data_IF_111949417398
#
_entry.id   IF_111949417398
#
_cell.length_a   1.000
_cell.length_b   1.000
_cell.length_c   1.000
_cell.angle_alpha   90.00
_cell.angle_beta   90.00
_cell.angle_gamma   90.00
#
_symmetry.space_group_name_H-M   'P 1'
#
loop_
_entity.id
_entity.type
_entity.pdbx_description
1 polymer ?
#
# COMPACT_ATOMS: atom_id res chain seq x y z
N UNK A 1 -28.68 -15.91 -23.92
CA UNK A 1 -27.80 -14.66 -24.62
C UNK A 1 -27.23 -13.98 -23.84
N UNK A 2 -26.72 -13.27 -23.42
CA UNK A 2 -26.01 -12.25 -22.73
C UNK A 2 -24.68 -12.31 -22.46
N UNK A 3 -24.19 -11.53 -23.73
CA UNK A 3 -22.84 -11.53 -23.85
C UNK A 3 -22.58 -9.86 -23.21
N UNK A 4 -21.94 -9.27 -22.40
CA UNK A 4 -21.39 -8.46 -21.58
C UNK A 4 -20.72 -8.53 -20.42
N UNK A 5 -19.77 -9.38 -20.31
CA UNK A 5 -18.96 -8.96 -18.93
C UNK A 5 -17.92 -8.25 -19.43
N UNK A 6 -17.64 -7.46 -19.08
CA UNK A 6 -16.11 -6.40 -18.86
C UNK A 6 -15.20 -7.12 -18.89
N UNK A 7 -14.04 -7.31 -19.85
CA UNK A 7 -12.88 -7.70 -19.47
C UNK A 7 -12.59 -7.05 -18.35
N UNK A 8 -11.82 -7.64 -17.38
CA UNK A 8 -11.52 -7.51 -15.84
C UNK A 8 -10.11 -7.73 -16.20
N UNK A 9 -9.46 -6.37 -17.26
CA UNK A 9 -7.88 -5.84 -16.58
C UNK A 9 -8.25 -4.85 -15.66
N UNK A 10 -9.06 -4.97 -14.54
CA UNK A 10 -9.01 -3.91 -13.73
C UNK A 10 -8.08 -4.36 -12.86
N UNK A 11 -6.66 -2.89 -13.01
CA UNK A 11 -5.74 -2.83 -12.05
C UNK A 11 -6.30 -2.58 -10.96
N UNK A 12 -7.02 -2.36 -10.36
CA UNK A 12 -7.49 -2.36 -9.26
C UNK A 12 -6.92 -1.62 -7.97
N UNK A 13 -5.55 -0.76 -8.70
CA UNK A 13 -4.61 -0.24 -7.40
C UNK A 13 -5.03 1.44 -7.07
N UNK A 14 -5.16 1.84 -8.10
CA UNK A 14 -5.91 3.20 -8.16
C UNK A 14 -7.17 3.16 -7.59
N UNK A 15 -7.82 3.49 -6.74
CA UNK A 15 -9.17 4.33 -5.88
C UNK A 15 -9.10 5.51 -7.28
N UNK A 16 -10.72 4.39 -7.77
CA UNK A 16 -11.32 5.34 -8.94
C UNK A 16 -11.13 5.62 -10.02
N UNK A 17 -9.97 4.92 -10.62
CA UNK A 17 -9.36 6.16 -11.97
C UNK A 17 -8.70 5.23 -12.44
N UNK A 18 -9.64 4.66 -14.20
CA UNK A 18 -8.62 4.08 -15.20
C UNK A 18 -7.35 4.96 -15.56
N UNK A 19 -6.15 4.99 -15.23
CA UNK A 19 -5.30 5.72 -15.39
C UNK A 19 -4.53 5.35 -17.13
N UNK A 20 -3.96 6.13 -17.61
CA UNK A 20 -3.52 6.08 -19.01
C UNK A 20 -2.34 5.38 -18.27
N UNK A 21 -1.52 3.89 -19.42
CA UNK A 21 -0.29 3.49 -18.90
C UNK A 21 0.87 4.22 -19.01
N UNK A 22 1.08 5.45 -19.49
CA UNK A 22 2.30 6.47 -19.65
C UNK A 22 2.17 7.23 -17.81
N UNK A 23 0.95 7.75 -17.79
CA UNK A 23 0.87 7.87 -16.12
C UNK A 23 1.23 7.50 -15.01
N UNK A 24 0.81 5.92 -15.25
CA UNK A 24 1.34 4.83 -14.16
C UNK A 24 2.04 4.72 -14.70
N UNK A 25 3.25 4.97 -15.51
CA UNK A 25 4.24 4.18 -15.54
C UNK A 25 5.14 5.43 -14.68
N UNK A 26 4.95 6.91 -14.90
CA UNK A 26 5.55 7.50 -14.44
C UNK A 26 5.35 7.86 -12.14
N UNK A 27 4.11 7.54 -12.55
CA UNK A 27 3.75 6.95 -10.25
C UNK A 27 4.48 5.62 -9.93
N UNK A 28 5.11 4.83 -10.96
CA UNK A 28 5.58 3.30 -10.52
C UNK A 28 7.11 3.91 -10.88
N UNK A 29 7.90 4.81 -11.25
CA UNK A 29 8.88 5.13 -11.42
C UNK A 29 9.52 6.08 -9.87
N UNK A 30 7.94 7.07 -9.26
CA UNK A 30 8.24 7.80 -8.46
C UNK A 30 8.14 7.03 -7.42
N UNK A 31 7.33 5.65 -7.48
CA UNK A 31 7.17 5.23 -6.15
C UNK A 31 8.65 4.19 -5.72
N UNK A 32 9.63 3.27 -6.97
CA UNK A 32 10.54 3.05 -6.65
C UNK A 32 11.58 3.81 -6.21
N UNK A 33 11.63 5.21 -6.85
CA UNK A 33 12.47 5.77 -6.45
C UNK A 33 12.36 6.33 -5.12
N UNK A 34 11.25 6.16 -4.10
CA UNK A 34 10.76 6.52 -2.96
C UNK A 34 11.17 5.48 -1.98
N UNK A 35 10.96 4.14 -2.48
CA UNK A 35 11.24 2.76 -2.48
C UNK A 35 13.21 2.77 -2.02
N UNK A 36 13.55 3.13 -3.05
CA UNK A 36 14.92 3.27 -2.95
C UNK A 36 15.44 4.39 -2.38
N UNK A 37 14.95 5.37 -1.71
CA UNK A 37 15.45 6.23 -0.56
C UNK A 37 16.06 7.42 -2.01
N UNK A 38 15.78 7.60 -3.39
CA UNK A 38 16.47 8.61 -4.31
C UNK A 38 15.76 9.70 -4.17
N UNK A 39 14.32 9.54 -3.43
CA UNK A 39 13.42 10.55 -3.38
C UNK A 39 12.86 10.29 -1.68
N UNK A 40 13.48 11.16 -1.16
CA UNK A 40 13.30 11.27 0.47
C UNK A 40 11.89 11.86 0.87
N UNK A 41 11.31 11.72 1.97
CA UNK A 41 9.76 12.72 2.76
C UNK A 41 10.83 14.25 2.69
N UNK A 42 9.63 15.38 2.37
CA UNK A 42 9.92 16.44 1.80
C UNK A 42 10.50 17.06 0.95
N UNK A 43 11.56 15.67 -0.05
CA UNK A 43 11.68 16.23 -1.37
C UNK A 43 10.82 16.75 -2.08
N UNK A 44 11.04 18.00 -2.96
CA UNK A 44 10.46 18.97 -4.02
C UNK A 44 10.68 17.86 -5.23
N UNK A 45 9.01 17.57 -6.37
CA UNK A 45 9.21 16.82 -6.88
C UNK A 45 9.01 18.21 -8.24
N UNK A 46 9.96 18.38 -8.52
CA UNK A 46 10.17 19.68 -10.00
C UNK A 46 10.05 18.78 -10.91
N UNK A 47 8.83 19.45 -11.63
CA UNK A 47 8.04 18.90 -13.09
C UNK A 47 9.08 18.47 -13.90
N UNK A 48 9.83 20.06 -14.39
CA UNK A 48 10.82 19.23 -15.48
C UNK A 48 12.10 18.16 -15.01
N UNK A 49 12.63 18.31 -13.68
CA UNK A 49 13.20 16.77 -13.38
C UNK A 49 12.96 15.68 -13.81
N UNK A 50 11.41 15.78 -13.36
CA UNK A 50 10.93 14.43 -13.40
C UNK A 50 10.00 13.89 -15.07
N UNK A 51 10.40 15.02 -15.81
CA UNK A 51 9.94 14.83 -17.05
C UNK A 51 11.80 14.16 -18.26
N UNK A 52 12.80 14.96 -17.61
CA UNK A 52 13.68 14.28 -17.87
C UNK A 52 14.46 13.28 -17.31
N UNK A 53 14.13 12.82 -15.57
CA UNK A 53 14.63 11.34 -15.12
C UNK A 53 13.54 9.67 -15.98
N UNK A 54 12.04 10.65 -16.28
CA UNK A 54 11.48 8.87 -16.65
C UNK A 54 11.03 9.75 -17.87
N UNK A 55 11.56 10.16 -18.85
CA UNK A 55 11.61 10.84 -20.41
C UNK A 55 9.98 10.76 -20.41
N UNK A 56 9.29 11.89 -20.00
CA UNK A 56 7.86 11.83 -19.51
C UNK A 56 7.76 13.51 -20.25
N UNK A 57 6.37 13.43 -21.03
CA UNK A 57 5.78 14.19 -21.30
C UNK A 57 5.38 15.13 -19.83
N UNK A 58 5.13 16.48 -20.03
CA UNK A 58 4.83 17.61 -18.70
C UNK A 58 2.96 17.12 -18.71
N UNK A 59 2.08 16.66 -19.54
CA UNK A 59 1.20 16.61 -19.14
C UNK A 59 1.26 15.29 -17.96
N UNK A 60 1.81 14.63 -18.53
CA UNK A 60 1.74 13.17 -17.91
C UNK A 60 2.61 13.11 -16.53
N UNK A 61 3.29 13.81 -16.66
CA UNK A 61 3.71 14.23 -15.05
C UNK A 61 3.14 14.68 -14.25
N UNK A 62 2.56 15.72 -14.50
CA UNK A 62 1.24 16.76 -14.16
C UNK A 62 -0.23 15.64 -13.68
N UNK A 63 -0.32 14.87 -14.42
CA UNK A 63 -1.63 13.68 -13.84
C UNK A 63 -0.82 12.59 -12.97
N UNK A 64 0.38 12.36 -13.10
CA UNK A 64 0.93 11.55 -12.10
C UNK A 64 1.11 12.25 -10.29
N UNK A 65 1.33 13.35 -11.03
CA UNK A 65 1.37 13.69 -9.92
C UNK A 65 0.19 14.81 -9.12
N UNK A 66 -0.96 14.67 -9.52
CA UNK A 66 -2.15 15.04 -9.31
C UNK A 66 -2.67 13.92 -8.65
N UNK A 67 -2.31 12.87 -8.98
CA UNK A 67 -3.44 11.58 -8.55
C UNK A 67 -2.35 11.07 -7.17
N UNK A 68 -0.79 11.49 -6.85
CA UNK A 68 -0.77 10.96 -5.76
C UNK A 68 -0.24 11.58 -4.85
N UNK A 69 -0.86 12.88 -5.46
CA UNK A 69 -2.00 14.64 -3.98
C UNK A 69 -2.89 13.77 -3.86
N UNK A 70 -3.95 12.92 -5.02
CA UNK A 70 -4.92 12.83 -4.40
C UNK A 70 -5.01 11.60 -3.53
N UNK A 71 -4.19 10.61 -3.65
CA UNK A 71 -3.53 9.40 -2.62
C UNK A 71 -3.26 10.35 -1.27
N UNK A 72 -2.44 11.35 -1.10
CA UNK A 72 -2.36 11.92 -0.04
C UNK A 72 -0.69 11.27 0.10
N UNK A 73 -0.14 10.54 -1.05
CA UNK A 73 1.79 10.45 -1.40
C UNK A 73 2.64 11.45 -0.92
N UNK A 74 1.37 12.58 -2.26
CA UNK A 74 2.31 14.26 -2.53
C UNK A 74 1.51 14.67 -1.52
N UNK A 75 1.90 16.16 -0.98
CA UNK A 75 1.20 17.06 -0.78
C UNK A 75 1.81 18.22 -1.13
N UNK A 76 0.93 19.63 -1.95
CA UNK A 76 1.34 20.71 -2.20
C UNK A 76 1.02 22.17 -1.29
N UNK A 77 1.74 22.27 -0.57
CA UNK A 77 1.71 23.40 -0.10
C UNK A 77 1.47 24.54 -0.70
N UNK A 78 0.84 25.76 -0.51
CA UNK A 78 1.18 27.30 -0.96
C UNK A 78 2.25 27.45 -1.38
N UNK A 79 2.86 27.98 -2.75
CA UNK A 79 3.93 28.22 -3.11
C UNK A 79 4.94 27.88 -3.00
N UNK A 80 4.99 26.29 -2.52
CA UNK A 80 5.93 25.44 -2.24
C UNK A 80 5.99 24.19 -3.13
N UNK A 81 5.42 23.81 -4.13
CA UNK A 81 5.00 23.05 -5.23
C UNK A 81 5.38 21.63 -4.62
N UNK A 82 5.21 20.59 -5.50
CA UNK A 82 4.67 19.50 -4.96
C UNK A 82 6.05 18.61 -4.04
N UNK A 83 5.84 17.63 -2.82
CA UNK A 83 6.92 17.20 -2.36
C UNK A 83 6.08 16.05 -1.83
N UNK A 84 6.67 15.11 -1.32
CA UNK A 84 6.73 13.90 -0.57
C UNK A 84 6.20 13.91 0.42
N UNK A 85 4.94 13.42 0.94
CA UNK A 85 4.44 14.04 2.22
C UNK A 85 5.74 13.48 2.99
N UNK A 86 5.78 13.99 4.31
CA UNK A 86 6.67 13.70 5.42
C UNK A 86 5.41 13.61 6.79
N UNK A 87 5.54 13.08 7.44
CA UNK A 87 5.16 12.70 8.75
C UNK A 87 6.21 12.78 10.27
N UNK A 88 5.78 14.41 11.41
CA UNK A 88 6.44 14.19 12.07
C UNK A 88 6.08 13.14 13.32
N UNK A 89 6.28 12.95 14.20
CA UNK A 89 6.37 11.79 15.31
C UNK A 89 4.56 12.25 15.58
N UNK A 90 4.07 13.09 15.81
CA UNK A 90 2.99 13.05 16.07
C UNK A 90 1.63 12.95 14.95
N UNK A 91 1.73 13.72 13.43
CA UNK A 91 0.65 13.24 12.63
C UNK A 91 0.78 11.31 12.42
N UNK A 92 2.53 10.61 12.73
CA UNK A 92 2.46 9.46 12.15
C UNK A 92 1.96 8.26 13.29
N UNK A 93 1.77 9.32 14.73
CA UNK A 93 0.82 8.00 15.69
C UNK A 93 -0.42 8.62 15.36
N UNK A 94 -1.09 9.34 15.06
CA UNK A 94 -2.54 9.73 14.62
C UNK A 94 -3.02 8.91 13.46
N UNK A 95 -2.01 8.92 12.19
CA UNK A 95 -2.13 7.94 11.53
C UNK A 95 -2.61 6.41 11.37
N UNK A 96 -1.26 6.73 12.44
CA UNK A 96 -1.18 5.07 12.67
C UNK A 96 -2.27 4.11 14.03
N UNK A 97 -2.77 5.32 15.07
CA UNK A 97 -3.78 5.49 15.57
C UNK A 97 -4.85 4.94 15.28
N UNK A 98 -5.71 5.71 13.97
CA UNK A 98 -6.49 5.64 13.12
C UNK A 98 -6.77 4.59 12.37
N UNK A 99 -5.63 3.96 11.64
CA UNK A 99 -5.39 2.55 11.48
C UNK A 99 -5.43 1.40 11.96
N UNK A 100 -5.12 1.15 13.11
CA UNK A 100 -4.97 0.50 14.37
C UNK A 100 -6.67 0.30 14.65
N UNK A 101 -7.53 1.26 14.90
CA UNK A 101 -9.13 1.11 14.65
C UNK A 101 -9.53 0.85 13.52
N UNK A 102 -9.46 1.23 11.85
CA UNK A 102 -9.68 0.50 10.75
C UNK A 102 -9.43 -0.75 10.39
N UNK A 103 -8.31 -1.10 11.41
CA UNK A 103 -7.74 -2.62 11.07
C UNK A 103 -8.41 -3.54 11.67
N UNK A 104 -8.92 -2.73 12.76
CA UNK A 104 -8.69 -3.77 14.45
C UNK A 104 -10.65 -4.03 13.63
N UNK A 105 -11.39 -3.07 13.36
CA UNK A 105 -12.88 -2.83 12.93
C UNK A 105 -12.95 -4.14 12.02
N UNK A 106 -12.49 -4.31 10.96
CA UNK A 106 -12.06 -4.82 9.86
C UNK A 106 -12.07 -6.39 10.35
N UNK A 107 -11.05 -6.65 11.29
CA UNK A 107 -10.74 -8.28 11.61
C UNK A 107 -11.88 -8.46 12.51
N UNK A 108 -12.99 -8.00 13.36
CA UNK A 108 -13.65 -7.85 13.95
C UNK A 108 -14.92 -8.70 13.34
N UNK A 109 -14.96 -7.73 12.00
CA UNK A 109 -16.75 -7.98 11.29
C UNK A 109 -16.13 -8.88 10.01
N UNK A 110 -14.54 -9.88 10.31
CA UNK A 110 -14.87 -11.00 9.10
C UNK A 110 -15.50 -12.30 9.80
N UNK A 111 -16.60 -12.59 8.87
CA UNK A 111 -16.84 -13.78 8.94
C UNK A 111 -15.93 -15.21 9.14
N UNK A 112 -16.28 -16.13 10.15
CA UNK A 112 -15.79 -16.91 10.55
C UNK A 112 -16.06 -18.20 10.85
N UNK A 113 -16.02 -19.40 10.10
CA UNK A 113 -15.20 -19.57 9.05
C UNK A 113 -15.18 -18.82 8.19
N UNK A 114 -14.44 -18.35 7.14
CA UNK A 114 -14.01 -18.00 6.02
C UNK A 114 -14.59 -18.75 5.11
N UNK A 115 -14.97 -18.27 3.94
CA UNK A 115 -16.19 -19.06 2.60
C UNK A 115 -15.08 -19.41 2.07
N UNK A 116 -14.71 -20.76 2.17
CA UNK A 116 -13.49 -21.50 1.02
C UNK A 116 -13.43 -20.61 -0.38
N UNK A 117 -13.69 -20.28 -1.23
CA UNK A 117 -13.20 -19.40 -2.48
C UNK A 117 -12.64 -18.17 -1.83
N UNK A 118 -13.00 -17.25 -0.75
CA UNK A 118 -12.81 -15.69 -0.53
C UNK A 118 -11.14 -16.24 0.47
N UNK A 119 -10.99 -17.63 1.33
CA UNK A 119 -9.80 -18.17 1.86
C UNK A 119 -8.86 -18.09 0.76
N UNK A 120 -9.27 -18.50 -0.53
CA UNK A 120 -8.46 -19.67 -1.43
C UNK A 120 -7.71 -18.35 -2.05
N UNK A 121 -8.61 -16.89 -2.53
CA UNK A 121 -8.11 -15.57 -2.89
C UNK A 121 -7.65 -14.83 -1.90
N UNK A 122 -7.43 -15.47 -0.83
CA UNK A 122 -6.41 -14.78 -0.10
C UNK A 122 -5.43 -15.16 0.27
N UNK A 123 -4.99 -16.84 -0.11
CA UNK A 123 -3.77 -17.61 0.23
C UNK A 123 -3.39 -17.22 -1.35
N UNK A 124 -3.81 -17.19 -2.57
CA UNK A 124 -3.26 -16.44 -3.60
C UNK A 124 -2.90 -15.55 -4.06
N UNK A 125 -2.84 -14.54 -3.10
CA UNK A 125 -2.15 -13.04 -2.88
C UNK A 125 -1.26 -13.16 -1.89
N UNK A 126 -1.03 -14.01 -1.02
CA UNK A 126 -0.29 -14.26 -0.21
C UNK A 126 1.20 -14.83 -0.72
N UNK A 127 0.99 -16.20 -1.13
CA UNK A 127 1.66 -16.73 -2.47
C UNK A 127 2.20 -15.81 -3.61
N UNK A 128 1.60 -14.85 -3.86
CA UNK A 128 1.76 -14.10 -4.74
C UNK A 128 3.17 -12.92 -4.76
N UNK A 129 2.43 -12.87 -3.24
CA UNK A 129 3.65 -11.81 -2.68
C UNK A 129 4.47 -12.13 -2.43
N UNK A 130 4.82 -13.56 -1.40
CA UNK A 130 6.23 -14.06 -1.40
C UNK A 130 7.33 -14.77 -2.49
N UNK A 131 6.18 -15.13 -3.51
CA UNK A 131 6.92 -15.12 -5.24
C UNK A 131 7.99 -13.79 -5.54
N UNK A 132 6.62 -12.64 -5.62
CA UNK A 132 7.40 -11.26 -6.00
C UNK A 132 8.47 -11.35 -5.19
N UNK A 133 8.26 -10.76 -4.10
CA UNK A 133 9.81 -10.97 -2.40
C UNK A 133 10.89 -12.04 -3.51
N UNK A 134 10.68 -12.72 -4.06
CA UNK A 134 12.09 -13.95 -4.55
C UNK A 134 12.29 -13.15 -5.79
N UNK A 135 11.61 -11.71 -6.40
CA UNK A 135 12.29 -11.48 -7.52
C UNK A 135 12.76 -10.72 -7.73
N UNK A 136 12.81 -9.47 -6.38
CA UNK A 136 13.98 -8.51 -6.66
C UNK A 136 12.80 -6.99 -7.20
N UNK A 137 11.74 -7.07 -7.76
CA UNK A 137 10.76 -6.27 -8.77
C UNK A 137 10.45 -5.40 -7.39
N UNK A 138 10.64 -4.57 -7.31
CA UNK A 138 10.05 -3.52 -6.26
C UNK A 138 8.67 -3.31 -6.40
N UNK A 139 8.28 -2.98 -7.44
CA UNK A 139 7.28 -2.60 -8.21
C UNK A 139 6.24 -3.80 -7.87
N UNK A 140 6.73 -5.28 -8.23
CA UNK A 140 5.82 -6.26 -8.27
C UNK A 140 5.66 -6.64 -6.61
N UNK A 141 6.99 -6.19 -6.12
CA UNK A 141 6.58 -6.78 -4.59
C UNK A 141 5.61 -5.61 -3.29
N UNK A 142 5.73 -4.73 -4.41
CA UNK A 142 4.67 -3.70 -3.70
C UNK A 142 3.12 -3.72 -3.83
N UNK A 143 3.11 -4.33 -5.34
CA UNK A 143 1.45 -4.38 -5.45
C UNK A 143 1.18 -5.44 -5.11
N UNK A 144 1.62 -6.74 -5.26
CA UNK A 144 1.33 -7.96 -5.04
C UNK A 144 0.58 -7.99 -3.27
N UNK A 145 1.89 -6.92 -2.07
CA UNK A 145 1.41 -6.80 -0.78
C UNK A 145 0.15 -6.15 -0.81
N UNK A 146 0.04 -5.03 -1.82
CA UNK A 146 -1.36 -3.92 -1.29
C UNK A 146 -2.48 -5.35 -2.08
N UNK A 147 -2.29 -5.82 -2.84
CA UNK A 147 -3.46 -7.00 -3.53
C UNK A 147 -3.59 -7.95 -2.23
N UNK A 148 -2.72 -8.27 -1.45
CA UNK A 148 -3.07 -9.23 0.24
C UNK A 148 -3.89 -8.55 1.08
N UNK A 149 -3.37 -7.54 1.04
CA UNK A 149 -3.70 -6.51 2.09
C UNK A 149 -5.50 -6.29 1.59
N UNK A 150 -5.81 -5.77 0.25
CA UNK A 150 -7.32 -6.00 -0.25
C UNK A 150 -7.79 -7.15 -0.20
N UNK A 151 -7.01 -8.10 -0.99
CA UNK A 151 -7.85 -9.60 -0.33
C UNK A 151 -8.58 -9.87 1.21
N UNK A 152 -7.52 -9.44 2.09
CA UNK A 152 -7.73 -9.58 3.53
C UNK A 152 -8.58 -8.99 4.03
N UNK A 153 -8.31 -7.92 4.04
CA UNK A 153 -9.67 -6.93 4.68
C UNK A 153 -10.82 -6.97 3.81
N UNK A 154 -11.13 -7.07 2.83
CA UNK A 154 -12.14 -7.40 1.75
C UNK A 154 -12.60 -8.30 2.41
N UNK A 155 -12.36 -9.57 3.58
CA UNK A 155 -12.93 -10.58 4.25
C UNK A 155 -14.19 -9.94 4.75
N UNK A 156 -13.95 -8.53 5.57
CA UNK A 156 -14.91 -8.14 6.69
C UNK A 156 -16.24 -7.90 6.13
N UNK A 157 -16.71 -8.23 4.90
CA UNK A 157 -18.07 -7.73 4.27
C UNK A 157 -18.58 -5.95 4.47
N UNK A 158 -17.47 -5.21 4.44
CA UNK A 158 -18.20 -3.54 5.27
C UNK A 158 -17.07 -2.71 4.11
N UNK A 159 -18.12 -2.63 3.05
CA UNK A 159 -17.27 -1.71 1.75
C UNK A 159 -16.70 -0.52 2.36
N UNK A 160 -17.19 0.10 3.08
CA UNK A 160 -16.98 1.24 3.59
C UNK A 160 -15.47 1.13 4.34
N UNK A 161 -15.33 0.17 5.07
CA UNK A 161 -13.84 -0.09 5.77
C UNK A 161 -12.84 -0.74 4.98
N UNK A 162 -12.95 -1.54 4.01
CA UNK A 162 -12.50 -2.15 3.44
C UNK A 162 -11.94 -0.63 2.42
N UNK A 163 -12.69 -0.31 1.94
CA UNK A 163 -11.71 1.32 1.00
C UNK A 163 -11.63 1.96 2.18
N UNK A 164 -11.66 2.59 2.86
CA UNK A 164 -11.28 3.27 3.99
C UNK A 164 -9.61 3.01 4.19
N UNK A 165 -9.43 1.58 4.41
CA UNK A 165 -8.13 1.17 4.50
C UNK A 165 -6.98 0.91 3.24
N UNK A 166 -7.52 0.93 2.21
CA UNK A 166 -7.36 1.05 0.98
C UNK A 166 -6.82 2.59 0.77
N UNK A 167 -7.92 3.07 0.77
CA UNK A 167 -6.82 4.37 0.42
C UNK A 167 -5.73 5.12 1.72
N UNK A 168 -5.95 4.65 3.07
CA UNK A 168 -5.11 4.96 4.48
C UNK A 168 -3.68 4.26 4.02
N UNK A 169 -3.75 3.01 3.26
CA UNK A 169 -2.44 2.49 2.64
C UNK A 169 -1.55 3.24 1.85
N UNK A 170 -2.64 3.80 0.83
CA UNK A 170 -1.72 4.69 0.26
C UNK A 170 -1.64 5.80 0.95
N UNK A 171 -2.21 6.73 1.84
CA UNK A 171 -1.72 7.41 2.73
C UNK A 171 -0.40 7.00 3.01
N UNK A 172 -0.31 6.19 3.89
CA UNK A 172 0.83 5.82 4.41
C UNK A 172 1.86 5.31 3.50
N UNK A 173 1.85 5.26 2.53
CA UNK A 173 3.09 4.60 1.41
C UNK A 173 4.32 5.21 1.88
N UNK A 174 4.43 6.50 2.27
CA UNK A 174 5.81 7.53 1.86
C UNK A 174 6.45 7.08 3.76
N UNK A 175 5.23 6.83 4.58
CA UNK A 175 6.34 6.01 5.93
C UNK A 175 6.34 4.77 5.38
N UNK A 176 5.75 3.63 5.28
CA UNK A 176 6.07 2.23 5.11
C UNK A 176 7.03 1.55 3.85
N UNK A 177 7.34 2.63 2.78
CA UNK A 177 7.75 2.05 1.69
C UNK A 177 8.98 1.54 1.78
N UNK A 178 9.96 2.11 2.86
CA UNK A 178 11.32 1.81 3.14
C UNK A 178 11.85 -0.03 3.66
N UNK A 179 10.65 -0.12 3.89
CA UNK A 179 10.43 -1.78 4.20
C UNK A 179 10.47 -2.75 2.98
N UNK A 180 10.09 -2.20 2.14
CA UNK A 180 10.18 -2.79 0.23
C UNK A 180 10.87 -3.50 -0.11
N UNK A 181 11.92 -2.54 0.28
CA UNK A 181 13.34 -2.86 -0.18
C UNK A 181 14.42 -3.43 0.85
N UNK A 182 14.17 -3.71 2.19
CA UNK A 182 14.94 -4.31 2.90
C UNK A 182 14.06 -5.67 3.29
N UNK A 183 15.58 -6.27 2.92
CA UNK A 183 15.32 -7.67 2.98
C UNK A 183 14.50 -8.59 4.19
N UNK A 184 15.12 -8.30 5.18
CA UNK A 184 14.95 -8.69 6.52
C UNK A 184 13.34 -8.32 6.88
N UNK A 185 13.01 -7.09 6.75
CA UNK A 185 11.49 -6.60 6.70
C UNK A 185 10.73 -7.48 6.12
N UNK A 186 11.04 -7.52 4.37
CA UNK A 186 10.26 -8.29 3.72
C UNK A 186 9.57 -9.75 3.70
N UNK A 187 10.81 -10.41 4.49
CA UNK A 187 10.94 -11.95 5.01
C UNK A 187 10.17 -11.78 6.22
N UNK A 188 9.96 -11.04 6.34
CA UNK A 188 9.34 -11.11 7.87
C UNK A 188 7.58 -11.07 7.84
N UNK A 189 7.42 -9.55 6.47
CA UNK A 189 6.12 -9.70 6.17
C UNK A 189 5.80 -11.12 5.70
N UNK A 190 6.22 -11.71 4.68
CA UNK A 190 5.82 -12.95 4.07
C UNK A 190 5.45 -13.62 5.03
N UNK A 191 6.01 -13.74 5.83
CA UNK A 191 5.61 -14.54 7.56
C UNK A 191 4.76 -14.32 8.30
N UNK A 192 4.67 -12.97 8.01
CA UNK A 192 3.19 -12.55 8.87
C UNK A 192 2.08 -13.20 8.33
N UNK A 193 2.01 -12.79 6.93
CA UNK A 193 0.78 -13.33 6.06
C UNK A 193 0.21 -14.49 6.35
N UNK A 194 1.30 -15.35 5.27
CA UNK A 194 1.49 -16.52 6.44
C UNK A 194 0.56 -17.04 7.53
N UNK A 195 1.19 -16.21 8.81
CA UNK A 195 0.67 -16.66 10.10
C UNK A 195 -0.89 -16.03 10.14
N UNK A 196 -1.04 -15.16 9.50
CA UNK A 196 -2.43 -14.27 9.44
C UNK A 196 -3.39 -15.56 8.64
N UNK A 197 -2.70 -16.03 7.40
CA UNK A 197 -3.37 -17.09 6.95
C UNK A 197 -3.93 -18.33 8.06
N UNK A 198 -2.62 -18.72 8.89
CA UNK A 198 -2.93 -19.54 9.47
C UNK A 198 -4.13 -19.56 10.55
N UNK A 199 -3.76 -18.20 11.46
CA UNK A 199 -4.80 -18.04 12.18
C UNK A 199 -7.00 -17.74 11.46
N UNK A 200 -6.67 -17.69 10.38
CA UNK A 200 -8.16 -17.79 9.86
C UNK A 200 -8.77 -19.29 9.80
N UNK A 201 -7.89 -19.86 8.98
CA UNK A 201 -7.82 -21.05 8.98
C UNK A 201 -8.55 -21.80 10.25
N UNK A 202 -7.58 -21.34 11.45
CA UNK A 202 -8.18 -21.94 12.51
C UNK A 202 -9.07 -21.11 13.27
N UNK A 203 -9.69 -20.17 12.65
CA UNK A 203 -11.13 -19.35 13.39
C UNK A 203 -10.16 -18.54 14.47
N UNK A 204 -9.11 -18.42 14.71
CA UNK A 204 -8.48 -17.75 15.92
C UNK A 204 -8.45 -16.09 15.24
N UNK A 205 -9.87 -15.75 15.89
CA UNK A 205 -9.85 -14.17 15.88
C UNK A 205 -9.23 -13.44 16.60
N UNK A 206 -8.40 -13.81 17.80
CA UNK A 206 -7.48 -12.91 18.95
C UNK A 206 -6.52 -13.12 18.43
N UNK A 207 -5.95 -14.53 17.85
CA UNK A 207 -4.65 -14.02 17.14
C UNK A 207 -4.95 -13.41 15.69
N UNK A 208 -5.61 -13.44 15.12
CA UNK A 208 -5.59 -12.61 13.61
C UNK A 208 -5.68 -11.22 13.74
N UNK A 209 -6.00 -10.84 15.63
CA UNK A 209 -6.14 -9.01 15.39
C UNK A 209 -4.82 -9.03 15.83
N UNK A 210 -4.11 -9.91 16.56
CA UNK A 210 -2.64 -9.65 17.19
C UNK A 210 -1.87 -9.20 15.95
N UNK A 211 -1.79 -10.29 15.28
CA UNK A 211 -0.79 -10.71 13.50
C UNK A 211 -1.39 -9.07 13.06
N UNK A 212 -2.79 -8.69 12.60
CA UNK A 212 -3.20 -7.42 11.49
C UNK A 212 -2.55 -6.70 12.31
N UNK A 213 -2.58 -6.26 13.70
CA UNK A 213 -2.22 -4.78 13.69
C UNK A 213 -0.49 -5.05 13.99
N UNK A 214 -0.05 -5.79 14.70
CA UNK A 214 1.23 -6.08 15.08
C UNK A 214 2.15 -6.17 13.53
N UNK A 215 1.58 -6.45 12.44
CA UNK A 215 1.98 -6.41 11.08
C UNK A 215 2.35 -4.84 10.63
N UNK A 216 1.58 -4.00 11.22
CA UNK A 216 1.30 -2.39 10.87
C UNK A 216 2.60 -1.42 11.70
N UNK A 217 2.34 -2.54 12.84
CA UNK A 217 3.69 -1.08 13.80
C UNK A 217 4.90 -1.58 13.21
N UNK A 218 5.03 -2.67 12.70
CA UNK A 218 6.66 -2.84 12.21
C UNK A 218 7.21 -2.03 11.46
N UNK A 219 6.12 -1.72 10.13
CA UNK A 219 6.23 -0.56 9.48
C UNK A 219 6.41 0.92 9.71
N UNK A 220 5.77 1.10 10.63
CA UNK A 220 5.61 2.33 11.96
C UNK A 220 6.90 2.62 11.95
N UNK A 221 7.86 1.80 12.76
CA UNK A 221 8.74 1.94 13.52
C UNK A 221 9.98 1.90 12.19
N UNK A 222 10.14 1.14 11.67
CA UNK A 222 11.12 1.29 10.53
C UNK A 222 11.47 3.13 10.29
N UNK A 223 9.82 3.80 9.75
CA UNK A 223 10.32 5.24 9.51
C UNK A 223 10.39 5.91 10.86
N UNK A 224 10.23 5.59 11.76
CA UNK A 224 10.52 6.27 13.16
C UNK A 224 12.22 6.15 13.23
N UNK A 225 12.69 5.02 12.88
CA UNK A 225 13.72 5.28 13.88
C UNK A 225 14.78 5.58 12.51
N UNK A 226 14.80 5.26 10.86
CA UNK A 226 15.26 6.33 9.93
C UNK A 226 14.79 7.96 10.17
N UNK A 227 13.55 8.58 10.67
CA UNK A 227 13.62 9.72 9.81
C UNK A 227 13.18 11.08 11.44
N UNK A 228 12.85 9.61 12.64
CA UNK A 228 12.57 10.67 13.62
C UNK A 228 13.38 10.59 14.93
N UNK A 229 14.03 9.86 15.43
CA UNK A 229 15.25 9.48 16.39
C UNK A 229 16.12 10.17 15.26
N UNK A 230 16.45 11.61 15.46
CA UNK A 230 17.60 12.21 15.68
C UNK A 230 17.53 13.36 16.54
#
# INVERSE_FOLDING_TARGET
>A
MNKNRPSTSDTGFFPHATLPAPVIAVIEAIEIDVIRGRILPRNRLIEDHLMEDYAAKRHVVRAALAELHRLGVVVKPPHLGAHIRRFDAQSLRDLYHFRTVLHGAAVAAMPLPVAPERLAAVEAAAQGHAEAAGTGDLISIHRSNMTFHRQFYGLCDNPYLAESIRLHDWLSFPARAYGIADAQALEQACQEHAAMLRALRECDRARLHQLALGHMERARQLYVDKFLVH
#
